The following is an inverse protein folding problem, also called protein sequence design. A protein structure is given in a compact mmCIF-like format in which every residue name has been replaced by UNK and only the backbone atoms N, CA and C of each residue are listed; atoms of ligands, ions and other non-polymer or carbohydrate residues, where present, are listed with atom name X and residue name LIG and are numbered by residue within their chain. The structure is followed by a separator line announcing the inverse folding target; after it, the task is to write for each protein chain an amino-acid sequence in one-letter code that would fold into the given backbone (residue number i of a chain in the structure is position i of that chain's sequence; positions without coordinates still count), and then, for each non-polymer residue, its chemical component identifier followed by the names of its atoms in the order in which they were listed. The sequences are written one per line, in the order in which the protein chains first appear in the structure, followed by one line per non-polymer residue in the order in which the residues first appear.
data_IF_152169933650
#
_entry.id   IF_152169933650
#
_cell.length_a   1.000
_cell.length_b   1.000
_cell.length_c   1.000
_cell.angle_alpha   90.00
_cell.angle_beta   90.00
_cell.angle_gamma   90.00
#
_symmetry.space_group_name_H-M   'P 1'
#
loop_
_entity.id
_entity.type
_entity.pdbx_description
1 polymer ?
#
# COMPACT_ATOMS: atom_id res chain seq x y z
N UNK A 1 13.08 -3.01 18.51
CA UNK A 1 12.39 -2.60 17.26
C UNK A 1 13.19 -1.48 16.50
N UNK A 2 12.73 -1.64 15.42
CA UNK A 2 13.20 -0.18 14.40
C UNK A 2 13.20 0.85 15.30
N UNK A 3 11.46 1.07 15.69
CA UNK A 3 11.46 2.44 16.86
C UNK A 3 12.40 2.37 17.67
N UNK A 4 12.26 1.96 18.47
CA UNK A 4 13.72 1.97 19.29
C UNK A 4 14.74 2.21 19.40
N UNK A 5 15.44 1.51 18.03
CA UNK A 5 16.34 1.95 17.52
C UNK A 5 17.09 3.18 17.33
N UNK A 6 15.77 3.78 16.66
CA UNK A 6 16.44 5.15 16.16
C UNK A 6 15.23 6.57 17.20
N UNK A 7 15.05 5.88 18.76
CA UNK A 7 14.60 6.63 19.57
C UNK A 7 12.77 7.06 18.36
N UNK A 8 12.49 6.90 18.33
CA UNK A 8 11.02 6.79 17.38
C UNK A 8 9.90 6.60 18.12
N UNK A 9 8.98 6.77 17.96
CA UNK A 9 7.38 6.38 18.31
C UNK A 9 7.45 4.90 17.67
N UNK A 10 6.52 3.77 18.56
CA UNK A 10 6.57 2.56 17.75
C UNK A 10 4.69 3.02 16.91
N UNK A 11 4.57 2.00 16.68
CA UNK A 11 3.27 2.16 15.10
C UNK A 11 2.57 0.69 16.15
N UNK A 12 1.33 2.20 16.67
CA UNK A 12 0.15 0.83 17.45
C UNK A 12 -0.96 -0.09 16.26
N UNK A 13 0.28 -1.09 15.87
CA UNK A 13 -0.29 -2.03 14.69
C UNK A 13 -1.70 -2.14 15.04
N UNK A 14 -2.16 -3.02 16.25
CA UNK A 14 -3.27 -3.59 16.67
C UNK A 14 -4.57 -2.26 16.76
N UNK A 15 -3.94 -1.23 17.07
CA UNK A 15 -5.32 -0.31 16.85
C UNK A 15 -5.17 0.09 15.69
N UNK A 16 -4.25 0.51 14.52
CA UNK A 16 -4.57 0.35 13.34
C UNK A 16 -5.39 -0.62 12.58
N UNK A 17 -5.44 -1.91 12.45
CA UNK A 17 -5.69 -2.94 12.45
C UNK A 17 -7.41 -2.21 12.89
N UNK A 18 -7.39 -2.72 14.63
CA UNK A 18 -9.06 -1.90 14.96
C UNK A 18 -9.70 -1.36 13.65
N UNK A 19 -9.13 0.14 13.97
CA UNK A 19 -10.13 1.02 13.04
C UNK A 19 -9.89 1.20 11.90
N UNK A 20 -8.96 0.21 11.24
CA UNK A 20 -9.46 0.11 9.57
C UNK A 20 -10.47 -0.72 9.76
N UNK A 21 -10.93 -1.62 10.19
CA UNK A 21 -12.21 -2.46 10.11
C UNK A 21 -13.10 -2.06 10.40
N UNK A 22 -12.65 -1.56 11.73
CA UNK A 22 -14.35 -0.39 12.10
C UNK A 22 -14.68 0.19 11.26
N UNK A 23 -13.72 0.89 10.19
CA UNK A 23 -13.99 1.85 9.25
C UNK A 23 -14.76 1.05 8.12
N UNK A 24 -14.53 0.13 7.46
CA UNK A 24 -14.76 -0.69 7.04
C UNK A 24 -16.21 -1.17 6.82
N UNK A 25 -16.24 -1.53 8.33
CA UNK A 25 -18.45 -2.12 8.50
C UNK A 25 -18.93 -0.60 8.51
N UNK A 26 -18.46 0.51 9.01
CA UNK A 26 -19.26 1.33 9.09
C UNK A 26 -19.59 2.20 7.57
N UNK A 27 -18.72 1.61 6.73
CA UNK A 27 -19.28 2.02 5.31
C UNK A 27 -19.85 1.47 4.68
N UNK A 28 -20.08 -0.14 5.37
CA UNK A 28 -20.68 -1.47 4.52
C UNK A 28 -22.23 -0.51 4.82
N UNK A 29 -22.18 -0.58 5.93
CA UNK A 29 -23.96 -0.38 7.13
C UNK A 29 -24.33 0.83 6.45
N UNK A 30 -23.65 2.27 6.15
CA UNK A 30 -23.68 3.30 5.46
C UNK A 30 -24.48 3.10 4.21
N UNK A 31 -23.82 2.09 3.38
CA UNK A 31 -24.24 1.98 2.18
C UNK A 31 -25.52 0.73 2.23
N UNK A 32 -25.70 0.09 3.19
CA UNK A 32 -26.72 -0.80 3.13
C UNK A 32 -27.13 -1.34 2.04
N UNK A 33 -27.88 -2.00 2.25
CA UNK A 33 -28.66 -3.26 1.09
C UNK A 33 -29.72 -2.88 0.39
N UNK A 34 -30.71 -1.59 0.74
CA UNK A 34 -31.34 -0.86 0.01
C UNK A 34 -31.30 -0.47 -1.87
N UNK A 35 -29.78 0.00 -1.52
CA UNK A 35 -29.07 0.62 -2.71
C UNK A 35 -27.93 0.00 -3.28
N UNK A 36 -27.52 -0.96 -2.47
CA UNK A 36 -26.11 -1.81 -3.01
C UNK A 36 -26.76 -3.34 -2.74
N UNK A 37 -26.50 -3.63 -4.45
CA UNK A 37 -26.69 -5.13 -4.39
C UNK A 37 -25.62 -5.54 -3.85
N UNK A 38 -25.30 -6.67 -3.75
CA UNK A 38 -23.71 -7.51 -3.11
C UNK A 38 -22.66 -7.41 -4.27
N UNK A 39 -23.31 -7.20 -5.63
CA UNK A 39 -21.55 -6.70 -6.43
C UNK A 39 -21.67 -5.36 -6.46
N UNK A 40 -22.26 -4.46 -6.41
CA UNK A 40 -22.05 -3.00 -6.18
C UNK A 40 -21.25 -2.85 -4.60
N UNK A 41 -21.22 -4.15 -3.79
CA UNK A 41 -20.72 -4.03 -2.15
C UNK A 41 -19.33 -4.54 -2.76
N UNK A 42 -19.05 -5.70 -3.20
CA UNK A 42 -18.11 -6.14 -3.61
C UNK A 42 -17.14 -5.00 -4.73
N UNK A 43 -17.79 -4.80 -5.62
CA UNK A 43 -16.83 -3.76 -6.45
C UNK A 43 -16.53 -2.34 -5.42
N UNK A 44 -16.62 -1.86 -4.88
CA UNK A 44 -16.87 -0.84 -3.87
C UNK A 44 -15.61 -1.11 -2.86
N UNK A 45 -15.59 -2.34 -2.19
CA UNK A 45 -14.31 -2.59 -1.16
C UNK A 45 -13.49 -3.64 -1.91
N UNK A 46 -13.55 -3.84 -3.03
CA UNK A 46 -12.34 -4.46 -3.70
C UNK A 46 -11.45 -2.82 -4.07
N UNK A 47 -12.28 -1.90 -4.43
CA UNK A 47 -11.25 -0.29 -4.88
C UNK A 47 -10.65 -0.47 -3.58
N UNK A 48 -11.72 -0.26 -2.76
CA UNK A 48 -10.92 0.09 -1.23
C UNK A 48 -9.58 -0.97 -0.72
N UNK A 49 -9.69 -1.95 -0.78
CA UNK A 49 -8.90 -3.12 -0.39
C UNK A 49 -7.60 -3.06 -1.09
N UNK A 50 -7.91 -2.56 -2.57
CA UNK A 50 -6.81 -2.46 -3.63
C UNK A 50 -5.80 -1.63 -3.02
N UNK A 51 -6.78 -0.26 -2.81
CA UNK A 51 -5.49 0.76 -2.37
C UNK A 51 -4.91 0.65 -1.47
N UNK A 52 -5.59 0.09 -0.42
CA UNK A 52 -4.53 -0.37 0.64
C UNK A 52 -3.74 -0.86 0.65
N UNK A 53 -3.84 -2.04 -0.02
CA UNK A 53 -2.77 -2.65 -0.47
C UNK A 53 -1.62 -2.51 -1.14
N UNK A 54 -1.91 -1.78 -2.37
CA UNK A 54 -1.43 -1.05 -3.16
C UNK A 54 0.17 0.28 -2.48
N UNK A 55 -0.92 0.58 -1.28
CA UNK A 55 0.01 1.83 -0.68
C UNK A 55 0.92 0.86 0.34
N UNK A 56 0.53 -0.26 0.53
CA UNK A 56 1.59 -1.36 1.91
C UNK A 56 2.55 -1.77 0.83
N UNK A 57 2.63 -1.81 -0.41
CA UNK A 57 3.41 -2.60 -1.29
C UNK A 57 4.36 -1.21 -1.70
N UNK A 58 4.09 -0.32 -2.33
CA UNK A 58 4.73 0.88 -2.07
C UNK A 58 5.64 1.02 -1.53
N UNK A 59 4.53 1.24 -0.01
CA UNK A 59 5.79 2.07 1.29
C UNK A 59 6.85 0.81 1.45
N UNK A 60 6.21 -0.23 0.99
CA UNK A 60 7.82 -1.67 1.32
C UNK A 60 8.98 -1.41 0.49
N UNK A 61 8.47 -1.16 -0.65
CA UNK A 61 9.09 -0.94 -1.73
C UNK A 61 10.09 -0.14 -1.38
N UNK A 62 9.98 1.08 -0.94
CA UNK A 62 10.00 2.45 -1.04
C UNK A 62 11.15 2.38 0.26
N UNK A 63 10.82 1.82 0.74
CA UNK A 63 11.84 1.41 1.89
C UNK A 63 12.87 0.43 2.25
N UNK A 64 12.98 -0.54 1.20
CA UNK A 64 13.68 -1.47 0.51
C UNK A 64 14.66 -0.69 0.06
N UNK A 65 13.74 0.39 -0.71
CA UNK A 65 15.11 1.28 -1.62
C UNK A 65 16.04 2.29 -0.63
N UNK A 66 15.38 2.50 0.64
CA UNK A 66 16.00 3.31 1.39
C UNK A 66 17.25 2.67 1.97
N UNK A 67 16.90 1.04 2.54
CA UNK A 67 17.71 0.43 3.02
C UNK A 67 18.97 0.13 1.52
N UNK A 68 18.99 -0.12 0.54
CA UNK A 68 19.34 -0.13 -0.58
C UNK A 68 20.79 1.40 -0.77
N UNK A 69 20.16 2.38 -0.25
CA UNK A 69 20.93 4.03 -0.46
C UNK A 69 21.82 3.59 1.29
N UNK A 70 21.35 3.21 2.09
CA UNK A 70 22.33 2.73 3.19
C UNK A 70 23.46 1.75 3.19
N UNK A 71 23.47 1.23 2.31
CA UNK A 71 24.07 0.02 1.82
C UNK A 71 25.19 0.41 0.97
N UNK A 72 24.49 0.83 0.01
CA UNK A 72 25.53 1.98 -0.86
C UNK A 72 26.26 2.69 -0.55
N UNK A 73 26.08 3.38 0.10
CA UNK A 73 26.49 4.43 1.41
C UNK A 73 27.68 4.12 1.91
N UNK A 74 27.49 2.79 3.09
CA UNK A 74 28.56 2.37 3.53
C UNK A 74 29.68 1.97 3.22
N UNK A 75 29.44 1.08 1.57
CA UNK A 75 29.97 0.21 0.80
C UNK A 75 31.22 1.46 0.31
N UNK A 76 30.79 3.00 -0.02
CA UNK A 76 31.27 3.92 -1.03
C UNK A 76 32.55 4.44 0.40
N UNK A 77 31.89 4.07 1.48
CA UNK A 77 33.30 4.37 2.73
C UNK A 77 34.43 3.14 2.75
N UNK A 78 34.05 2.02 1.87
CA UNK A 78 34.80 1.04 2.75
C UNK A 78 35.82 0.73 1.26
N UNK A 79 35.75 2.08 0.18
CA UNK A 79 36.35 1.75 -1.32
C UNK A 79 38.09 2.36 -1.10
N UNK A 80 39.13 1.76 -0.90
CA UNK A 80 40.46 2.52 -0.40
C UNK A 80 41.17 3.35 -1.61
N UNK A 81 40.32 3.16 -2.53
CA UNK A 81 41.09 3.94 -3.79
C UNK A 81 40.58 5.44 -3.84
N UNK A 82 40.24 5.95 -2.52
CA UNK A 82 39.94 7.70 -2.70
C UNK A 82 41.15 8.14 -2.80
N UNK A 83 41.47 8.90 -4.46
CA UNK A 83 42.64 9.81 -4.00
C UNK A 83 43.12 10.81 -2.96
N UNK A 84 44.26 10.58 -2.39
CA UNK A 84 44.59 11.04 -1.33
C UNK A 84 44.23 12.86 -0.81
N UNK A 85 43.11 13.55 -1.61
CA UNK A 85 43.33 14.78 -1.44
C UNK A 85 41.82 15.20 -1.21
N UNK A 86 40.84 14.43 -0.78
CA UNK A 86 39.58 14.68 0.14
C UNK A 86 39.23 15.22 0.92
N UNK A 87 39.48 16.25 1.25
CA UNK A 87 39.42 16.92 2.51
C UNK A 87 37.89 16.77 3.67
N UNK A 88 38.23 16.16 4.77
CA UNK A 88 37.12 16.81 5.42
C UNK A 88 36.32 15.14 5.90
N UNK A 89 37.36 14.83 7.20
CA UNK A 89 36.42 13.31 7.59
C UNK A 89 35.38 13.12 8.33
N UNK A 90 34.69 14.72 8.25
CA UNK A 90 33.43 14.76 9.62
C UNK A 90 32.37 14.79 8.89
N UNK A 91 31.82 15.04 7.79
CA UNK A 91 30.68 14.99 6.55
C UNK A 91 29.92 13.47 6.73
N UNK A 92 30.77 12.69 6.81
CA UNK A 92 30.25 11.20 6.17
C UNK A 92 29.69 10.47 7.21
N UNK A 93 29.96 10.44 8.11
CA UNK A 93 29.09 9.74 9.26
C UNK A 93 28.05 10.19 9.62
N UNK A 94 27.69 11.54 9.98
CA UNK A 94 26.63 12.02 9.84
C UNK A 94 25.24 11.78 8.78
N UNK A 95 26.00 11.66 7.27
CA UNK A 95 25.29 11.69 6.01
C UNK A 95 24.96 10.36 5.97
N UNK A 96 25.54 8.78 6.45
CA UNK A 96 25.14 7.50 6.81
C UNK A 96 24.25 7.56 7.67
N UNK A 97 24.09 8.07 9.10
CA UNK A 97 23.12 8.05 9.94
C UNK A 97 21.76 8.66 9.43
N UNK A 98 21.69 9.68 8.80
CA UNK A 98 20.80 10.69 8.22
C UNK A 98 19.76 9.49 7.36
N UNK A 99 20.83 9.09 6.34
CA UNK A 99 20.36 8.18 5.87
C UNK A 99 19.52 6.49 6.31
N UNK A 100 20.15 6.29 7.18
CA UNK A 100 19.44 5.30 8.31
C UNK A 100 18.08 5.32 8.98
N UNK A 101 18.04 7.01 9.64
CA UNK A 101 16.93 7.62 10.38
C UNK A 101 15.86 7.63 9.28
N UNK A 102 15.67 7.91 7.88
CA UNK A 102 15.50 8.38 6.76
C UNK A 102 14.46 6.87 6.22
N UNK A 103 15.43 5.35 6.90
CA UNK A 103 15.05 4.33 6.23
C UNK A 103 14.21 3.98 7.37
N UNK A 104 14.35 3.83 8.75
CA UNK A 104 13.76 3.71 9.58
C UNK A 104 12.27 4.79 10.01
N UNK A 105 12.07 5.84 9.46
CA UNK A 105 10.77 6.42 9.62
C UNK A 105 10.26 5.60 8.12
N UNK A 106 10.86 5.39 6.95
CA UNK A 106 10.02 4.51 5.72
C UNK A 106 9.72 3.08 6.54
N UNK A 107 10.46 2.18 7.36
CA UNK A 107 9.99 0.87 7.79
C UNK A 107 8.75 1.43 8.52
N UNK A 108 8.82 2.07 9.49
CA UNK A 108 7.64 2.37 10.27
C UNK A 108 5.72 2.99 9.60
N UNK A 109 6.61 3.76 8.32
CA UNK A 109 5.54 3.70 7.74
C UNK A 109 4.85 2.78 7.15
N UNK A 110 5.69 1.57 6.26
CA UNK A 110 5.60 0.45 5.67
C UNK A 110 4.68 -0.23 6.85
N UNK A 111 5.21 -0.32 7.89
CA UNK A 111 5.01 -1.29 8.37
C UNK A 111 3.07 -1.10 9.08
N UNK A 112 3.05 0.22 9.66
CA UNK A 112 2.09 0.89 9.72
C UNK A 112 0.86 0.98 8.27
N UNK A 113 0.85 0.62 6.95
CA UNK A 113 0.28 0.94 6.18
C UNK A 113 0.29 -1.21 5.80
N UNK A 114 1.36 -1.69 6.08
CA UNK A 114 0.83 -2.81 6.25
C UNK A 114 -0.36 -3.40 6.97
N UNK A 115 -0.76 -3.11 8.22
CA UNK A 115 -1.79 -2.81 9.02
C UNK A 115 -2.82 -2.87 8.67
N UNK A 116 -2.89 -1.95 7.83
CA UNK A 116 -4.25 -1.65 6.93
C UNK A 116 -4.56 -2.08 5.61
N UNK A 117 -3.86 -2.85 4.95
CA UNK A 117 -4.13 -3.77 4.06
C UNK A 117 -4.62 -5.34 4.46
N UNK A 118 -3.81 -5.46 5.44
CA UNK A 118 -3.85 -6.76 6.29
C UNK A 118 -5.36 -6.74 6.78
N UNK A 119 -5.81 -5.69 7.62
CA UNK A 119 -7.63 -5.33 8.27
C UNK A 119 -8.19 -5.22 7.01
N UNK A 120 -8.10 -4.58 5.80
CA UNK A 120 -8.64 -4.31 4.98
C UNK A 120 -9.32 -5.44 3.76
N UNK A 121 -8.11 -6.60 3.75
CA UNK A 121 -8.08 -7.71 3.14
C UNK A 121 -8.96 -8.94 4.24
N UNK A 122 -9.12 -8.35 5.14
CA UNK A 122 -9.86 -9.78 5.84
C UNK A 122 -11.42 -8.87 6.30
N UNK A 123 -11.57 -7.55 6.12
CA UNK A 123 -12.86 -6.73 6.47
C UNK A 123 -13.74 -7.21 4.70
N UNK A 124 -12.74 -7.05 3.83
CA UNK A 124 -13.54 -7.37 2.38
C UNK A 124 -14.03 -8.74 2.64
N UNK A 125 -12.95 -9.65 3.00
CA UNK A 125 -13.42 -11.19 3.42
C UNK A 125 -14.97 -11.60 3.93
N UNK A 126 -15.11 -9.96 5.44
CA UNK A 126 -16.38 -10.32 5.82
C UNK A 126 -17.77 -9.99 5.03
N UNK A 127 -17.35 -8.79 4.72
CA UNK A 127 -18.40 -8.24 4.09
C UNK A 127 -19.01 -9.07 3.23
N UNK A 128 -18.08 -9.42 1.94
CA UNK A 128 -18.59 -9.74 0.76
C UNK A 128 -18.30 -11.65 0.90
N UNK A 129 -18.43 -12.06 1.84
CA UNK A 129 -17.54 -13.86 2.17
C UNK A 129 -16.94 -13.92 0.66
N UNK A 130 -15.73 -13.16 0.73
CA UNK A 130 -15.30 -13.97 -0.49
C UNK A 130 -13.78 -13.46 -0.31
N UNK A 131 -12.84 -14.11 -0.52
CA UNK A 131 -11.31 -13.77 -0.56
C UNK A 131 -11.07 -12.74 -1.55
N UNK A 132 -10.37 -11.66 -0.77
CA UNK A 132 -9.98 -10.32 -1.54
C UNK A 132 -8.55 -10.74 -2.71
N UNK A 133 -8.62 -10.57 -3.89
CA UNK A 133 -7.22 -10.90 -4.79
C UNK A 133 -7.08 -9.99 -5.75
N UNK A 134 -6.01 -9.31 -5.77
CA UNK A 134 -5.63 -8.69 -7.04
C UNK A 134 -6.23 -8.58 -8.29
N UNK A 135 -6.80 -7.29 -8.39
CA UNK A 135 -7.48 -7.24 -10.11
C UNK A 135 -6.04 -7.53 -11.24
N UNK A 136 -6.53 -8.88 -11.32
CA UNK A 136 -5.49 -9.12 -13.01
C UNK A 136 -6.64 -8.89 -13.98
N UNK A 137 -5.94 -7.86 -15.06
CA UNK A 137 -6.53 -8.17 -15.89
C UNK A 137 -6.74 -9.09 -17.00
N UNK A 138 -8.05 -9.64 -17.08
CA UNK A 138 -8.37 -11.08 -17.93
C UNK A 138 -7.59 -10.94 -19.46
N UNK A 139 -7.05 -11.15 -19.89
CA UNK A 139 -6.64 -11.04 -21.28
C UNK A 139 -7.88 -12.09 -22.13
N UNK A 140 -8.27 -10.62 -23.02
CA UNK A 140 -9.73 -11.02 -24.22
C UNK A 140 -10.86 -11.87 -23.05
N UNK A 141 -11.65 -10.50 -23.13
CA UNK A 141 -13.25 -10.57 -23.47
C UNK A 141 -13.80 -9.49 -24.38
N UNK A 142 -13.94 -9.60 -25.77
CA UNK A 142 -14.02 -8.78 -26.64
C UNK A 142 -15.57 -8.77 -25.97
N UNK A 143 -16.51 -7.13 -26.29
CA UNK A 143 -17.93 -7.09 -25.62
C UNK A 143 -18.49 -7.99 -27.18
N UNK A 144 -18.94 -8.87 -27.15
CA UNK A 144 -19.61 -9.13 -28.07
C UNK A 144 -20.66 -8.14 -28.53
N UNK A 145 -20.75 -7.93 -30.01
CA UNK A 145 -21.46 -6.91 -30.61
C UNK A 145 -22.98 -6.77 -30.38
N UNK A 146 -23.33 -8.22 -30.21
CA UNK A 146 -24.36 -8.71 -29.34
C UNK A 146 -25.00 -7.86 -28.44
N UNK A 147 -24.11 -8.08 -27.13
CA UNK A 147 -24.19 -7.17 -25.80
C UNK A 147 -24.49 -5.77 -26.40
N UNK A 148 -23.03 -5.30 -27.32
CA UNK A 148 -23.30 -3.94 -27.18
C UNK A 148 -24.58 -3.43 -28.05
N UNK A 149 -25.11 -4.37 -28.99
CA UNK A 149 -26.57 -4.06 -29.58
C UNK A 149 -27.70 -3.94 -28.36
N UNK A 150 -27.63 -4.80 -27.63
CA UNK A 150 -28.42 -5.15 -26.58
C UNK A 150 -28.40 -4.05 -25.53
N UNK A 151 -27.55 -3.90 -25.17
CA UNK A 151 -27.01 -2.61 -24.46
C UNK A 151 -27.61 -0.78 -25.16
N UNK A 152 -27.29 -0.49 -26.16
CA UNK A 152 -28.07 0.15 -27.11
C UNK A 152 -29.34 0.11 -27.06
N UNK A 153 -30.10 -0.97 -27.59
CA UNK A 153 -31.63 -1.37 -27.47
C UNK A 153 -31.93 -0.88 -26.32
N UNK A 154 -31.04 -1.31 -25.01
CA UNK A 154 -32.14 -1.00 -24.08
C UNK A 154 -31.73 -0.10 -22.90
N UNK A 155 -31.20 0.88 -23.65
CA UNK A 155 -30.59 2.40 -23.02
C UNK A 155 -31.90 3.83 -23.72
N UNK A 156 -31.77 2.88 -24.91
CA UNK A 156 -32.75 3.69 -26.08
C UNK A 156 -32.42 5.32 -25.41
N UNK A 157 -31.40 5.74 -25.91
CA UNK A 157 -30.66 7.21 -26.50
C UNK A 157 -31.24 7.46 -27.73
N UNK A 158 -32.88 8.19 -27.84
CA UNK A 158 -33.18 8.39 -29.05
C UNK A 158 -32.22 9.90 -29.35
N UNK A 159 -31.88 9.69 -30.65
CA UNK A 159 -31.30 11.17 -30.76
C UNK A 159 -32.54 12.20 -31.16
#
# INVERSE_FOLDING_TARGET
MIAERYGKDEVNFDGIVQETRESFTAIADALGSKHFDEFAMKLVFDRLTNAMVQGAFGAGMYYSARVADCANHARALTNDHRDDDADGVAGFDSKLQALQDRAADAGLRAYALRATAEAACEAFAEITGNVWVPYSRSENRPISTEAAKLQRDAFAIKD
#
